data_IF_473308608700
#
_entry.id   IF_473308608700
#
_cell.length_a   1.000
_cell.length_b   1.000
_cell.length_c   1.000
_cell.angle_alpha   90.00
_cell.angle_beta   90.00
_cell.angle_gamma   90.00
#
_symmetry.space_group_name_H-M   'P 1'
#
loop_
_entity.id
_entity.type
_entity.pdbx_description
1 polymer ?
#
# COMPACT_ATOMS: atom_id res chain seq x y z
N UNK A 1 31.80 11.39 -20.59
CA UNK A 1 31.01 12.31 -21.20
C UNK A 1 29.34 11.39 -21.03
N UNK A 2 29.28 11.40 -19.61
CA UNK A 2 28.01 11.06 -19.33
C UNK A 2 26.41 12.11 -19.27
N UNK A 3 25.46 11.76 -20.43
CA UNK A 3 24.77 12.57 -20.26
C UNK A 3 23.14 12.24 -19.50
N UNK A 4 23.08 12.85 -18.20
CA UNK A 4 22.18 13.36 -17.44
C UNK A 4 21.30 11.73 -17.08
N UNK A 5 21.15 11.81 -15.79
CA UNK A 5 20.32 10.61 -15.15
C UNK A 5 18.84 11.58 -14.96
N UNK A 6 18.18 11.59 -15.83
CA UNK A 6 16.75 11.88 -15.66
C UNK A 6 16.13 11.05 -14.02
N UNK A 7 16.87 11.43 -13.01
CA UNK A 7 15.73 10.74 -11.72
C UNK A 7 14.46 11.12 -12.10
N UNK A 8 13.65 10.36 -12.49
CA UNK A 8 11.72 10.08 -12.32
C UNK A 8 11.48 10.42 -10.91
N UNK A 9 11.43 11.77 -10.55
CA UNK A 9 10.96 12.21 -8.96
C UNK A 9 9.27 11.98 -9.39
N UNK A 10 8.97 11.01 -9.31
CA UNK A 10 7.67 10.51 -8.72
C UNK A 10 6.85 11.63 -7.35
N UNK A 11 7.42 12.79 -7.48
CA UNK A 11 6.33 13.81 -6.65
C UNK A 11 5.23 13.30 -6.84
N UNK A 12 4.20 12.81 -5.59
CA UNK A 12 2.89 12.69 -5.47
C UNK A 12 2.26 13.77 -6.12
N UNK A 13 2.38 13.79 -7.32
CA UNK A 13 1.49 15.27 -7.51
C UNK A 13 0.05 15.26 -7.79
N UNK A 14 -0.85 15.77 -6.69
CA UNK A 14 -2.16 16.15 -6.76
C UNK A 14 -2.75 15.46 -7.62
N UNK A 15 -3.40 14.15 -7.19
CA UNK A 15 -4.53 13.23 -7.70
C UNK A 15 -5.44 14.39 -7.38
N UNK A 16 -6.18 14.83 -8.33
CA UNK A 16 -7.03 15.58 -8.66
C UNK A 16 -8.93 14.54 -7.96
N UNK A 17 -9.36 14.99 -6.84
CA UNK A 17 -10.65 14.08 -6.55
C UNK A 17 -11.84 14.60 -7.86
N UNK A 18 -12.01 13.00 -8.21
CA UNK A 18 -13.16 13.14 -9.42
C UNK A 18 -13.98 12.41 -8.57
N UNK A 19 -15.40 12.25 -9.24
CA UNK A 19 -16.50 11.66 -8.74
C UNK A 19 -16.53 10.58 -8.39
N UNK A 20 -16.34 10.02 -6.87
CA UNK A 20 -16.04 8.52 -6.31
C UNK A 20 -16.65 7.74 -7.36
N UNK A 21 -16.17 6.23 -7.46
CA UNK A 21 -16.89 5.43 -7.99
C UNK A 21 -17.92 4.57 -7.87
N UNK A 22 -18.63 3.72 -8.12
CA UNK A 22 -20.11 3.41 -7.24
C UNK A 22 -19.49 2.64 -5.89
N UNK A 23 -18.33 1.66 -6.35
CA UNK A 23 -17.52 0.78 -6.19
C UNK A 23 -16.65 1.45 -4.65
N UNK A 24 -16.06 2.77 -4.70
CA UNK A 24 -15.37 3.54 -3.79
C UNK A 24 -16.70 4.12 -2.74
N UNK A 25 -17.59 4.08 -3.21
CA UNK A 25 -18.64 4.51 -3.21
C UNK A 25 -19.39 3.13 -1.87
N UNK A 26 -19.12 2.16 -2.13
CA UNK A 26 -19.64 1.26 -1.47
C UNK A 26 -18.37 0.83 -0.15
N UNK A 27 -17.34 1.23 -0.71
CA UNK A 27 -16.26 0.62 0.34
C UNK A 27 -15.96 1.48 1.51
N UNK A 28 -16.15 3.31 1.31
CA UNK A 28 -16.40 4.09 1.81
C UNK A 28 -17.80 3.84 2.99
N UNK A 29 -18.70 3.38 2.50
CA UNK A 29 -19.87 3.02 3.42
C UNK A 29 -19.88 2.20 4.16
N UNK A 30 -18.92 1.14 3.71
CA UNK A 30 -18.73 0.05 4.82
C UNK A 30 -17.79 0.63 6.13
N UNK A 31 -17.02 0.75 5.78
CA UNK A 31 -15.96 1.74 6.68
C UNK A 31 -16.34 2.61 7.59
N UNK A 32 -17.05 3.29 7.03
CA UNK A 32 -17.53 4.09 8.11
C UNK A 32 -18.08 3.24 9.86
N UNK A 33 -19.35 2.30 8.92
CA UNK A 33 -20.08 1.58 10.13
C UNK A 33 -18.74 0.75 10.62
N UNK A 34 -17.52 0.02 10.16
CA UNK A 34 -16.92 -0.46 11.10
C UNK A 34 -16.00 0.88 12.21
N UNK A 35 -15.76 1.49 11.81
CA UNK A 35 -14.67 2.74 12.47
C UNK A 35 -15.71 2.99 13.66
N UNK A 36 -17.38 2.60 13.49
CA UNK A 36 -18.08 3.53 14.77
C UNK A 36 -18.38 2.27 15.71
N UNK A 37 -18.39 1.42 15.02
CA UNK A 37 -17.99 -0.26 15.82
C UNK A 37 -17.00 -0.60 16.71
N UNK A 38 -15.65 -0.28 16.07
CA UNK A 38 -14.72 -0.44 16.99
C UNK A 38 -14.18 0.90 17.97
N UNK A 39 -14.81 1.63 17.50
CA UNK A 39 -14.30 2.86 18.60
C UNK A 39 -14.23 2.74 19.77
N UNK A 40 -15.02 2.55 20.65
CA UNK A 40 -14.78 2.06 21.93
C UNK A 40 -13.74 0.69 22.18
N UNK A 41 -13.21 0.20 21.80
CA UNK A 41 -12.13 -0.76 21.21
C UNK A 41 -10.72 0.29 21.26
N UNK A 42 -10.83 0.81 20.39
CA UNK A 42 -9.77 1.81 19.98
C UNK A 42 -9.58 2.74 21.21
N UNK A 43 -10.82 3.51 21.76
CA UNK A 43 -10.29 4.31 22.92
C UNK A 43 -10.06 3.60 24.21
N UNK A 44 -10.47 2.32 24.45
CA UNK A 44 -9.51 1.51 25.56
C UNK A 44 -8.33 1.40 25.42
N UNK A 45 -7.64 0.74 24.17
CA UNK A 45 -6.36 0.44 23.64
C UNK A 45 -5.38 1.77 24.17
N UNK A 46 -6.23 3.30 23.54
CA UNK A 46 -5.51 4.27 23.37
C UNK A 46 -5.53 5.20 25.12
N UNK A 47 -5.98 4.64 26.18
CA UNK A 47 -6.34 4.99 27.32
C UNK A 47 -5.51 3.79 28.05
N UNK A 48 -5.57 2.88 28.09
CA UNK A 48 -5.08 1.89 28.29
C UNK A 48 -3.22 1.77 28.31
N UNK A 49 -2.89 2.28 26.68
CA UNK A 49 -1.43 2.72 26.36
C UNK A 49 -1.18 4.08 27.28
N UNK A 50 -1.74 5.17 27.65
CA UNK A 50 -1.48 6.48 28.19
C UNK A 50 -0.75 5.92 29.80
N UNK A 51 -2.02 5.55 30.41
CA UNK A 51 -2.07 5.14 31.73
C UNK A 51 -1.09 4.61 32.11
N UNK A 52 -0.57 3.16 31.10
CA UNK A 52 0.88 2.49 31.68
C UNK A 52 2.14 3.25 31.27
N UNK A 53 1.90 4.02 30.48
CA UNK A 53 3.11 5.48 30.84
C UNK A 53 3.20 6.15 31.77
N UNK A 54 2.47 6.69 32.41
CA UNK A 54 1.84 7.27 33.95
C UNK A 54 2.26 6.69 35.25
N UNK A 55 2.20 5.27 35.25
CA UNK A 55 1.81 4.33 36.52
C UNK A 55 3.30 2.67 36.12
N UNK A 56 4.53 3.18 37.17
CA UNK A 56 5.55 2.24 37.18
C UNK A 56 4.95 0.57 37.29
N UNK A 57 5.74 -0.19 36.43
CA UNK A 57 6.37 -1.19 36.72
C UNK A 57 5.19 -3.08 36.90
N UNK A 58 4.59 -2.74 37.13
CA UNK A 58 3.72 -3.94 36.70
C UNK A 58 1.35 -4.28 36.36
N UNK A 59 1.96 -5.30 35.36
CA UNK A 59 0.37 -5.48 34.52
C UNK A 59 -0.20 -4.65 33.46
N UNK A 60 -0.01 -5.67 32.43
CA UNK A 60 0.03 -5.34 30.78
C UNK A 60 0.83 -4.08 30.59
N UNK A 61 1.64 -4.76 29.90
CA UNK A 61 2.92 -3.62 29.43
C UNK A 61 1.97 -2.02 28.24
N UNK A 62 2.39 -1.09 27.82
CA UNK A 62 1.93 -0.52 26.95
C UNK A 62 2.20 -0.73 25.49
N UNK A 63 3.10 -1.79 25.66
CA UNK A 63 2.75 -2.55 24.28
C UNK A 63 2.20 -3.66 24.17
N UNK A 64 0.99 -4.19 24.87
CA UNK A 64 0.13 -5.16 24.64
C UNK A 64 -1.01 -3.94 24.17
N UNK A 65 -1.20 -2.71 24.97
CA UNK A 65 -1.65 -1.82 24.09
C UNK A 65 -1.89 -1.40 22.71
N UNK A 66 -0.75 -1.28 22.91
CA UNK A 66 -0.38 -0.83 21.39
C UNK A 66 -0.26 -1.76 20.51
N UNK A 67 -0.33 -3.38 20.79
CA UNK A 67 -0.73 -4.21 19.99
C UNK A 67 -2.16 -4.48 19.84
N UNK A 68 -2.81 -4.66 20.77
CA UNK A 68 -4.28 -4.44 20.76
C UNK A 68 -4.80 -3.53 19.35
N UNK A 69 -4.16 -2.22 19.39
CA UNK A 69 -4.67 -0.70 19.04
C UNK A 69 -3.94 -1.37 17.70
N UNK A 70 -2.93 -1.61 17.08
CA UNK A 70 -2.35 -2.34 15.77
C UNK A 70 -2.93 -3.22 14.89
N UNK A 71 -3.75 -4.13 15.90
CA UNK A 71 -4.13 -5.16 15.40
C UNK A 71 -5.70 -4.39 14.72
N UNK A 72 -6.48 -3.53 15.32
CA UNK A 72 -7.85 -3.02 14.97
C UNK A 72 -7.49 -2.13 13.54
N UNK A 73 -6.52 -1.61 13.81
CA UNK A 73 -5.88 -0.80 12.83
C UNK A 73 -5.42 -1.86 11.37
N UNK A 74 -5.00 -2.99 12.03
CA UNK A 74 -4.75 -3.26 10.54
C UNK A 74 -5.71 -4.62 9.97
N UNK A 75 -6.85 -4.33 10.83
CA UNK A 75 -7.99 -4.99 10.35
C UNK A 75 -9.20 -3.73 9.44
N UNK A 76 -8.69 -2.84 10.10
CA UNK A 76 -9.34 -1.52 9.44
C UNK A 76 -8.63 -1.52 7.98
N UNK A 77 -7.30 -1.40 7.80
CA UNK A 77 -6.54 -1.32 6.39
C UNK A 77 -6.86 -3.13 5.38
N UNK A 78 -6.93 -4.08 6.12
CA UNK A 78 -7.26 -4.61 4.99
C UNK A 78 -8.67 -4.66 4.41
N UNK A 79 -9.51 -3.99 5.30
CA UNK A 79 -11.30 -3.72 4.74
C UNK A 79 -11.25 -3.00 3.25
N UNK A 80 -9.91 -1.80 3.89
CA UNK A 80 -9.95 -1.23 2.23
C UNK A 80 -8.85 -1.64 1.24
N UNK A 81 -8.03 -2.27 1.83
CA UNK A 81 -6.74 -2.99 1.26
C UNK A 81 -7.45 -3.18 -0.67
N UNK A 82 -6.48 -2.61 -1.68
CA UNK A 82 -6.87 -3.18 -2.90
C UNK A 82 -6.13 -4.65 -3.11
N UNK A 83 -7.20 -5.63 -4.13
CA UNK A 83 -7.07 -6.46 -4.01
C UNK A 83 -6.36 -6.57 -5.50
N UNK A 84 -6.65 -5.93 -6.70
CA UNK A 84 -6.32 -5.55 -7.91
C UNK A 84 -4.88 -5.77 -8.00
N UNK A 85 -4.02 -5.38 -7.31
CA UNK A 85 -2.53 -5.20 -7.55
C UNK A 85 -2.47 -6.61 -7.01
N UNK A 86 -2.38 -7.46 -5.87
CA UNK A 86 -2.28 -9.04 -6.10
C UNK A 86 -2.84 -9.84 -7.39
N UNK A 87 -3.96 -9.37 -7.63
CA UNK A 87 -4.24 -10.23 -8.59
C UNK A 87 -3.42 -10.09 -10.28
N UNK A 88 -3.24 -8.93 -10.51
CA UNK A 88 -2.54 -8.55 -12.02
C UNK A 88 -1.16 -8.79 -11.54
N UNK A 89 -0.44 -8.91 -10.18
CA UNK A 89 0.65 -9.28 -9.73
C UNK A 89 1.18 -10.76 -10.28
N UNK A 90 -0.01 -11.64 -9.95
CA UNK A 90 -0.03 -12.73 -10.26
C UNK A 90 -0.45 -13.43 -11.67
N UNK A 91 -1.14 -12.48 -12.23
CA UNK A 91 -1.18 -12.67 -13.73
C UNK A 91 0.34 -12.45 -14.40
N UNK A 92 0.82 -11.13 -14.07
CA UNK A 92 2.29 -11.24 -14.51
C UNK A 92 3.32 -12.19 -14.59
N UNK A 93 2.95 -12.96 -13.26
CA UNK A 93 4.16 -14.43 -12.60
C UNK A 93 3.13 -15.07 -13.79
N UNK A 94 2.40 -15.27 -13.95
CA UNK A 94 1.46 -16.36 -14.94
C UNK A 94 1.86 -15.78 -16.22
N UNK A 95 2.08 -15.28 -16.62
CA UNK A 95 2.75 -14.67 -18.39
C UNK A 95 4.30 -14.86 -18.09
N UNK A 96 4.94 -14.26 -17.11
CA UNK A 96 6.12 -14.98 -16.79
C UNK A 96 6.54 -16.44 -17.34
N UNK A 97 5.86 -16.88 -16.47
CA UNK A 97 6.15 -18.55 -16.36
C UNK A 97 5.12 -18.96 -17.86
N UNK A 98 4.63 -18.77 -18.23
CA UNK A 98 4.27 -19.41 -20.12
C UNK A 98 5.28 -19.01 -20.85
N UNK A 99 6.23 -17.28 -20.59
CA UNK A 99 6.62 -17.18 -21.31
C UNK A 99 8.07 -17.62 -21.56
N UNK A 100 8.55 -17.70 -20.06
CA UNK A 100 9.89 -18.88 -19.99
C UNK A 100 9.81 -20.75 -20.97
N UNK A 101 8.54 -21.07 -20.70
CA UNK A 101 8.62 -21.97 -21.00
C UNK A 101 8.47 -22.30 -22.69
N UNK A 102 7.98 -21.22 -23.36
CA UNK A 102 7.74 -20.71 -24.36
C UNK A 102 9.27 -20.78 -25.03
N UNK A 103 9.84 -20.04 -24.75
CA UNK A 103 11.30 -19.95 -24.71
C UNK A 103 12.28 -20.86 -24.61
N UNK A 104 12.00 -21.86 -23.85
CA UNK A 104 12.95 -23.34 -23.40
C UNK A 104 12.45 -23.95 -24.37
N UNK A 105 11.25 -24.36 -24.98
CA UNK A 105 10.87 -25.03 -26.26
C UNK A 105 11.18 -24.32 -27.45
N UNK A 106 11.58 -23.39 -27.45
CA UNK A 106 11.92 -22.24 -28.86
C UNK A 106 13.72 -22.71 -28.73
N UNK A 107 14.42 -23.01 -27.74
CA UNK A 107 15.63 -23.35 -27.51
C UNK A 107 15.74 -24.54 -27.96
N UNK A 108 15.03 -25.31 -27.48
CA UNK A 108 15.12 -26.84 -27.58
C UNK A 108 14.55 -27.02 -29.60
N UNK A 109 13.95 -26.71 -30.20
CA UNK A 109 13.56 -26.58 -31.27
C UNK A 109 14.95 -25.96 -31.73
N UNK A 110 15.62 -25.04 -31.86
CA UNK A 110 16.78 -24.33 -32.32
C UNK A 110 17.88 -25.38 -32.12
N UNK A 111 18.03 -26.93 -31.01
CA UNK A 111 18.41 -27.43 -30.98
C UNK A 111 18.09 -28.78 -31.95
N UNK A 112 17.38 -28.91 -32.01
CA UNK A 112 16.88 -29.97 -33.10
C UNK A 112 17.05 -29.82 -34.35
N UNK A 113 17.07 -28.09 -34.89
CA UNK A 113 16.81 -27.97 -36.04
C UNK A 113 18.28 -28.24 -36.32
N UNK A 114 19.55 -28.27 -35.76
CA UNK A 114 20.65 -28.71 -36.37
C UNK A 114 21.05 -29.72 -36.04
N UNK A 115 20.37 -30.71 -36.29
CA UNK A 115 20.30 -32.35 -36.60
C UNK A 115 19.64 -32.94 -37.26
N UNK A 116 18.95 -32.09 -37.98
CA UNK A 116 17.40 -32.35 -38.61
C UNK A 116 17.83 -32.16 -39.95
N UNK A 117 17.24 -33.81 -40.75
CA UNK A 117 17.34 -33.40 -41.94
C UNK A 117 16.40 -32.94 -42.86
N UNK A 118 16.65 -32.43 -44.10
CA UNK A 118 15.28 -31.86 -44.84
C UNK A 118 14.40 -32.77 -45.25
N UNK A 119 13.19 -32.03 -45.97
CA UNK A 119 12.22 -33.06 -46.09
C UNK A 119 12.49 -33.75 -47.09
N UNK A 120 13.21 -33.36 -47.84
CA UNK A 120 13.52 -34.15 -48.92
C UNK A 120 14.44 -35.58 -49.01
N UNK A 121 15.04 -35.41 -47.35
CA UNK A 121 15.59 -36.77 -46.96
C UNK A 121 14.41 -37.75 -46.14
N UNK A 122 13.81 -37.21 -46.44
CA UNK A 122 12.44 -38.39 -45.61
C UNK A 122 12.32 -39.80 -45.86
N UNK A 123 12.00 -40.46 -44.76
CA UNK A 123 12.17 -41.75 -44.92
C UNK A 123 10.94 -42.26 -45.39
N UNK A 124 10.79 -43.89 -46.11
CA UNK A 124 9.91 -43.70 -47.29
C UNK A 124 8.31 -43.92 -46.84
N UNK A 125 8.26 -44.39 -45.68
CA UNK A 125 7.15 -43.82 -44.53
C UNK A 125 6.03 -43.08 -44.64
N UNK A 126 6.93 -41.54 -44.66
CA UNK A 126 6.13 -40.49 -44.78
C UNK A 126 6.05 -40.03 -46.26
N UNK A 127 6.56 -40.31 -46.91
CA UNK A 127 6.41 -39.97 -48.62
C UNK A 127 4.84 -40.65 -48.93
N UNK A 128 4.98 -42.14 -48.37
CA UNK A 128 3.60 -43.11 -48.50
C UNK A 128 2.46 -42.53 -48.08
N UNK A 129 2.66 -42.13 -46.67
CA UNK A 129 1.36 -41.52 -46.17
C UNK A 129 0.92 -39.76 -46.61
N UNK A 130 2.28 -39.31 -47.64
CA UNK A 130 1.35 -38.33 -48.48
C UNK A 130 2.01 -36.79 -47.22
N UNK A 131 2.60 -36.98 -46.13
CA UNK A 131 3.32 -35.97 -45.67
C UNK A 131 4.04 -35.06 -45.84
N UNK A 132 3.75 -33.66 -46.59
CA UNK A 132 4.24 -32.80 -47.47
C UNK A 132 6.53 -32.44 -45.90
N UNK A 133 5.44 -32.43 -45.05
CA UNK A 133 6.54 -31.77 -43.62
C UNK A 133 6.38 -32.34 -42.18
N UNK A 134 7.22 -34.35 -42.38
CA UNK A 134 7.15 -35.04 -41.73
C UNK A 134 7.89 -34.20 -40.15
N UNK A 135 7.08 -34.73 -38.81
CA UNK A 135 7.90 -34.45 -38.17
C UNK A 135 8.86 -34.81 -37.56
N UNK A 136 10.08 -33.71 -36.82
CA UNK A 136 11.27 -33.86 -36.76
C UNK A 136 11.93 -33.14 -37.80
N UNK A 137 11.81 -32.87 -39.34
CA UNK A 137 12.15 -32.59 -40.38
C UNK A 137 12.45 -31.01 -40.23
N UNK A 138 13.41 -30.45 -40.74
CA UNK A 138 13.82 -28.71 -40.60
C UNK A 138 12.71 -28.15 -41.12
N UNK A 139 11.72 -28.25 -41.76
CA UNK A 139 10.92 -27.64 -42.71
C UNK A 139 9.32 -27.83 -41.52
N UNK A 140 9.26 -28.88 -40.80
CA UNK A 140 8.31 -29.34 -39.76
C UNK A 140 8.62 -28.17 -38.28
N UNK A 141 10.11 -28.12 -38.06
CA UNK A 141 10.77 -27.45 -36.79
C UNK A 141 10.45 -25.91 -36.89
N UNK A 142 10.80 -25.82 -38.65
CA UNK A 142 10.67 -23.62 -38.99
C UNK A 142 9.52 -23.54 -38.66
N UNK A 143 8.17 -24.32 -38.93
CA UNK A 143 6.74 -24.24 -39.03
C UNK A 143 6.69 -23.53 -37.21
N UNK A 144 6.93 -25.08 -36.10
CA UNK A 144 7.24 -24.69 -34.58
C UNK A 144 7.74 -23.42 -34.30
N UNK A 145 8.66 -23.20 -34.71
CA UNK A 145 9.31 -21.78 -34.40
C UNK A 145 8.83 -20.68 -34.49
N UNK A 146 8.20 -20.55 -35.91
CA UNK A 146 7.67 -19.48 -36.11
C UNK A 146 5.99 -19.59 -34.99
N UNK A 147 5.34 -20.54 -34.55
CA UNK A 147 4.58 -20.45 -33.80
C UNK A 147 4.82 -20.13 -32.69
N UNK A 148 6.13 -20.49 -32.03
CA UNK A 148 6.72 -20.27 -30.51
C UNK A 148 7.18 -18.94 -30.79
N UNK A 149 7.50 -18.20 -31.96
CA UNK A 149 7.73 -16.97 -32.18
C UNK A 149 6.49 -16.40 -31.85
N UNK A 150 5.25 -15.92 -32.60
CA UNK A 150 4.19 -15.92 -32.52
C UNK A 150 4.04 -15.58 -30.92
N UNK A 151 3.66 -16.69 -30.41
CA UNK A 151 3.42 -16.74 -29.55
C UNK A 151 4.05 -16.25 -28.06
N UNK A 152 5.73 -15.80 -28.24
CA UNK A 152 6.12 -15.24 -27.87
C UNK A 152 5.54 -13.79 -27.76
N UNK A 153 5.53 -13.43 -29.01
CA UNK A 153 5.08 -12.22 -28.67
C UNK A 153 3.58 -11.47 -28.66
N UNK A 154 2.63 -12.35 -28.47
CA UNK A 154 1.42 -12.33 -27.77
C UNK A 154 1.66 -12.42 -25.92
N UNK A 155 2.42 -13.18 -25.60
CA UNK A 155 2.38 -13.15 -24.34
C UNK A 155 2.81 -11.90 -23.84
N UNK A 156 4.01 -11.40 -24.49
CA UNK A 156 4.91 -10.09 -24.25
C UNK A 156 3.89 -8.79 -24.48
N UNK A 157 2.50 -9.01 -25.33
CA UNK A 157 1.96 -7.80 -25.27
C UNK A 157 0.81 -8.18 -24.32
N UNK A 158 0.32 -8.90 -23.60
CA UNK A 158 -0.43 -9.21 -22.65
C UNK A 158 0.23 -8.80 -21.41
N UNK A 159 1.75 -9.31 -21.28
CA UNK A 159 2.19 -8.66 -20.20
C UNK A 159 2.53 -7.56 -20.29
N UNK A 160 2.49 -6.62 -21.30
CA UNK A 160 2.75 -5.38 -21.43
C UNK A 160 1.48 -4.28 -20.88
N UNK A 161 -0.07 -5.10 -21.48
CA UNK A 161 -1.71 -5.11 -21.36
C UNK A 161 -1.68 -4.89 -19.95
N UNK A 162 -1.03 -5.69 -19.08
CA UNK A 162 -1.46 -5.90 -17.46
C UNK A 162 -1.62 -4.66 -16.60
N UNK A 163 -0.23 -3.88 -17.09
CA UNK A 163 -0.20 -2.69 -16.84
C UNK A 163 -1.53 -1.68 -17.10
N UNK A 164 -2.09 -1.90 -18.27
CA UNK A 164 -3.01 -0.81 -18.54
C UNK A 164 -4.39 -1.77 -18.09
N UNK A 165 -4.76 -2.80 -17.73
CA UNK A 165 -5.78 -3.50 -16.90
C UNK A 165 -5.67 -3.47 -15.40
N UNK A 166 -4.49 -3.19 -14.97
CA UNK A 166 -4.54 -2.68 -13.31
C UNK A 166 -5.38 -0.75 -13.31
N UNK A 167 -4.34 -0.61 -14.60
CA UNK A 167 -5.31 1.43 -14.25
C UNK A 167 -6.81 1.18 -14.41
N UNK A 168 -7.00 0.60 -15.48
CA UNK A 168 -8.62 0.43 -15.96
C UNK A 168 -9.06 -0.28 -14.24
N UNK A 169 -8.78 -1.17 -13.63
CA UNK A 169 -9.59 -1.72 -12.26
C UNK A 169 -9.60 -0.35 -11.33
N UNK A 170 -8.31 0.27 -10.99
CA UNK A 170 -8.21 1.35 -10.04
C UNK A 170 -8.73 2.35 -10.46
N UNK A 171 -9.01 2.90 -11.59
CA UNK A 171 -10.40 3.66 -12.15
C UNK A 171 -11.48 3.48 -11.52
N UNK A 172 -12.04 2.32 -12.32
CA UNK A 172 -13.22 1.83 -12.12
C UNK A 172 -13.58 1.19 -10.99
N UNK A 173 -12.63 0.73 -9.96
CA UNK A 173 -13.37 -0.22 -8.40
C UNK A 173 -12.96 1.25 -7.37
N UNK A 174 -11.81 2.52 -7.74
CA UNK A 174 -11.46 3.09 -6.78
C UNK A 174 -11.73 4.56 -6.93
N UNK A 175 -11.54 5.20 -8.00
CA UNK A 175 -11.66 6.23 -8.75
C UNK A 175 -10.63 6.85 -9.43
N UNK A 176 -9.39 6.07 -8.78
CA UNK A 176 -8.08 6.28 -9.17
C UNK A 176 -7.54 5.97 -10.96
N UNK A 177 -7.11 7.31 -11.35
CA UNK A 177 -6.25 7.01 -12.05
C UNK A 177 -5.01 7.27 -12.13
N UNK A 178 -4.21 6.23 -13.00
CA UNK A 178 -2.64 6.10 -13.18
C UNK A 178 -2.22 6.54 -14.78
N UNK A 179 -1.53 7.49 -14.74
CA UNK A 179 -0.61 7.32 -16.40
C UNK A 179 -0.19 5.89 -16.64
N UNK A 180 -0.09 5.81 -17.95
CA UNK A 180 0.76 4.70 -18.36
C UNK A 180 1.73 4.37 -17.79
N UNK A 181 3.24 4.78 -17.38
CA UNK A 181 3.64 4.85 -16.85
C UNK A 181 4.05 4.56 -14.92
N UNK A 182 3.01 5.12 -14.49
CA UNK A 182 2.36 5.19 -13.28
C UNK A 182 2.17 3.26 -12.83
N UNK A 183 1.22 3.02 -13.61
CA UNK A 183 0.63 1.84 -13.80
C UNK A 183 1.91 1.01 -14.26
N UNK A 184 2.69 0.83 -14.53
CA UNK A 184 4.05 -0.06 -15.00
C UNK A 184 4.57 -0.30 -13.75
N UNK A 185 5.06 1.33 -13.29
CA UNK A 185 5.57 1.10 -11.80
C UNK A 185 4.88 0.19 -11.10
N UNK A 186 3.65 0.32 -10.62
CA UNK A 186 2.69 -0.31 -9.64
C UNK A 186 2.87 -1.66 -9.77
N UNK A 187 2.55 -1.67 -11.41
CA UNK A 187 3.07 -3.56 -11.18
C UNK A 187 3.97 -4.17 -11.77
N UNK A 188 5.20 -3.80 -11.69
CA UNK A 188 6.28 -4.34 -12.12
C UNK A 188 7.50 -3.58 -10.62
N UNK A 189 7.74 -3.10 -10.14
CA UNK A 189 8.35 -2.46 -9.14
C UNK A 189 8.19 -3.48 -8.25
N UNK A 190 9.04 -3.74 -7.19
CA UNK A 190 8.91 -4.83 -6.19
C UNK A 190 8.24 -3.97 -4.88
N UNK A 191 8.29 -2.38 -5.03
CA UNK A 191 7.30 -1.62 -3.88
C UNK A 191 6.11 -0.91 -4.71
N UNK A 192 5.53 -1.62 -5.59
CA UNK A 192 4.69 -1.48 -6.42
C UNK A 192 3.24 -1.62 -6.22
N UNK A 193 3.21 -2.63 -4.98
CA UNK A 193 1.85 -2.98 -4.22
C UNK A 193 1.76 -1.67 -3.07
N UNK A 194 2.61 -1.52 -2.13
CA UNK A 194 2.70 -0.59 -1.45
C UNK A 194 1.86 0.87 -2.36
N UNK A 195 2.04 1.41 -2.91
CA UNK A 195 2.51 2.14 -4.09
C UNK A 195 0.49 2.88 -4.42
N UNK A 196 0.11 1.11 -4.82
CA UNK A 196 -1.26 0.92 -4.87
C UNK A 196 -2.32 1.21 -3.28
N UNK A 197 -1.86 0.83 -2.46
CA UNK A 197 -2.22 0.64 -1.35
C UNK A 197 -2.29 1.92 -0.98
N UNK A 198 -1.38 2.73 -0.99
CA UNK A 198 -1.36 4.00 -0.66
C UNK A 198 -2.18 4.72 -1.29
N UNK A 199 -2.01 4.75 -2.25
CA UNK A 199 -3.17 5.37 -3.20
C UNK A 199 -4.57 4.96 -2.99
N UNK A 200 -5.35 3.64 -2.60
CA UNK A 200 -6.52 3.79 -2.28
C UNK A 200 -6.55 3.61 -0.62
N UNK A 201 -6.10 3.64 0.22
CA UNK A 201 -5.99 3.66 1.52
C UNK A 201 -6.31 5.23 1.62
N UNK A 202 -5.37 6.08 1.01
CA UNK A 202 -5.50 7.53 1.29
C UNK A 202 -6.76 8.66 0.70
N UNK A 203 -7.46 7.52 -0.49
CA UNK A 203 -8.40 8.25 -1.51
C UNK A 203 -9.51 8.02 -0.62
N UNK A 204 -9.58 6.51 0.35
CA UNK A 204 -10.61 5.91 0.96
C UNK A 204 -10.95 7.04 2.22
N UNK A 205 -9.60 7.10 2.98
CA UNK A 205 -9.50 8.12 4.14
C UNK A 205 -10.20 9.36 3.37
N UNK A 206 -9.60 10.10 2.51
CA UNK A 206 -10.36 11.59 2.35
C UNK A 206 -11.89 11.48 2.23
N UNK A 207 -12.13 10.05 1.46
CA UNK A 207 -13.96 10.58 1.15
C UNK A 207 -14.50 9.91 2.69
N UNK A 208 -14.23 9.41 3.38
CA UNK A 208 -15.01 8.99 4.68
C UNK A 208 -14.76 10.46 5.40
N UNK A 209 -13.60 10.83 5.99
CA UNK A 209 -13.09 12.56 6.40
C UNK A 209 -14.27 13.55 5.44
N UNK A 210 -14.52 13.19 4.29
CA UNK A 210 -15.23 14.47 3.78
C UNK A 210 -16.59 14.21 4.25
N UNK A 211 -17.01 13.05 4.43
CA UNK A 211 -18.68 12.65 4.66
C UNK A 211 -19.24 12.66 5.77
N UNK A 212 -18.14 12.42 6.85
CA UNK A 212 -17.92 12.82 8.31
C UNK A 212 -18.22 13.94 8.45
N UNK A 213 -17.36 14.95 7.90
CA UNK A 213 -17.40 16.41 7.86
C UNK A 213 -19.35 16.96 7.55
N UNK A 214 -19.47 16.82 6.67
CA UNK A 214 -20.45 16.86 5.55
C UNK A 214 -21.78 16.78 6.94
N UNK A 215 -21.47 15.31 7.41
CA UNK A 215 -22.59 15.17 8.31
C UNK A 215 -22.54 15.82 9.56
N UNK A 216 -21.16 16.10 10.51
CA UNK A 216 -21.44 17.06 11.26
C UNK A 216 -21.85 18.36 11.29
N UNK A 217 -21.96 18.88 9.82
CA UNK A 217 -22.59 20.13 9.72
C UNK A 217 -24.38 19.91 9.61
N UNK A 218 -25.06 18.86 9.41
CA UNK A 218 -26.48 18.77 9.29
C UNK A 218 -27.09 18.95 10.90
N UNK A 219 -26.76 19.37 11.99
CA UNK A 219 -26.81 19.66 13.45
C UNK A 219 -27.35 18.18 13.74
N UNK A 220 -26.21 17.35 14.18
CA UNK A 220 -26.36 16.19 15.23
C UNK A 220 -26.33 16.36 16.05
N UNK A 221 -27.04 15.34 17.08
CA UNK A 221 -26.89 15.46 18.52
C UNK A 221 -25.33 15.48 19.15
N UNK A 222 -24.93 15.98 20.44
CA UNK A 222 -23.78 15.86 20.84
C UNK A 222 -23.04 14.42 20.71
N UNK A 223 -24.00 13.66 21.24
CA UNK A 223 -23.20 11.51 21.43
C UNK A 223 -22.83 11.49 19.23
N UNK A 224 -24.02 11.88 19.13
CA UNK A 224 -23.70 11.63 17.76
C UNK A 224 -22.18 12.18 16.91
N UNK A 225 -22.01 13.27 17.14
CA UNK A 225 -21.36 14.27 16.88
C UNK A 225 -19.84 14.23 17.08
N UNK A 226 -19.58 12.92 18.31
CA UNK A 226 -18.35 12.97 19.47
C UNK A 226 -18.07 11.58 19.06
N UNK A 227 -19.14 10.64 18.33
CA UNK A 227 -18.72 9.28 17.70
C UNK A 227 -18.36 9.54 16.41
N UNK A 228 -18.78 10.45 15.16
CA UNK A 228 -17.90 11.05 14.53
C UNK A 228 -16.84 11.52 14.44
N UNK A 229 -16.27 12.06 14.81
CA UNK A 229 -15.17 12.75 15.59
C UNK A 229 -13.85 11.84 15.98
N UNK A 230 -14.81 10.98 16.48
CA UNK A 230 -14.44 9.77 16.77
C UNK A 230 -13.69 8.86 15.66
N UNK A 231 -14.67 8.62 15.13
CA UNK A 231 -14.06 7.90 13.78
C UNK A 231 -13.54 8.70 12.65
N UNK A 232 -13.37 9.93 12.99
CA UNK A 232 -12.26 10.81 11.89
C UNK A 232 -11.10 10.81 12.63
N UNK A 233 -10.69 10.73 14.08
CA UNK A 233 -10.11 10.46 14.54
C UNK A 233 -8.75 8.98 13.92
N UNK A 234 -9.72 7.68 14.30
CA UNK A 234 -9.36 6.64 13.53
C UNK A 234 -8.73 6.56 12.84
N UNK A 235 -9.52 7.42 11.41
CA UNK A 235 -9.18 7.29 10.06
C UNK A 235 -7.34 7.73 10.09
N UNK A 236 -7.26 8.91 10.75
CA UNK A 236 -5.29 9.48 11.11
C UNK A 236 -4.81 8.38 11.38
N UNK A 237 -5.09 7.33 12.66
CA UNK A 237 -4.20 6.32 13.28
C UNK A 237 -4.01 5.62 12.15
N UNK A 238 -5.10 5.03 11.34
CA UNK A 238 -5.23 4.27 10.39
C UNK A 238 -4.09 4.23 9.00
N UNK A 239 -4.00 5.49 8.83
CA UNK A 239 -2.80 6.20 8.03
C UNK A 239 -2.01 5.94 8.41
N UNK A 240 -1.74 6.22 9.67
CA UNK A 240 -0.13 6.09 10.45
C UNK A 240 0.46 4.72 10.24
N UNK A 241 -0.79 4.15 10.77
CA UNK A 241 -0.62 2.27 10.92
C UNK A 241 0.17 1.72 9.90
N UNK A 242 -0.59 2.53 8.47
CA UNK A 242 0.00 2.05 6.75
C UNK A 242 0.84 2.29 6.68
N UNK A 243 1.70 3.60 7.34
CA UNK A 243 2.96 3.97 7.27
C UNK A 243 3.90 2.80 7.90
N UNK A 244 3.98 2.85 8.82
CA UNK A 244 4.77 2.12 9.64
C UNK A 244 4.58 0.24 9.36
N UNK A 245 3.60 0.02 8.59
CA UNK A 245 3.73 -1.31 7.72
C UNK A 245 4.62 -0.96 6.42
N UNK A 246 4.56 -0.34 5.62
CA UNK A 246 5.65 0.34 5.06
C UNK A 246 6.97 0.36 5.00
N UNK A 247 7.27 0.79 6.11
CA UNK A 247 8.23 1.26 6.79
C UNK A 247 9.12 -0.25 7.21
N UNK A 248 8.34 -1.15 8.03
CA UNK A 248 9.02 -2.59 8.01
C UNK A 248 8.96 -3.48 7.22
N UNK A 249 8.40 -3.10 6.19
CA UNK A 249 8.49 -4.05 5.04
C UNK A 249 10.18 -3.06 4.20
N UNK A 250 10.28 -1.84 4.12
CA UNK A 250 11.69 -1.76 3.90
C UNK A 250 12.50 -2.24 4.51
N UNK A 251 12.62 -2.44 5.94
CA UNK A 251 13.72 -2.66 6.61
C UNK A 251 13.93 -4.16 7.09
N UNK A 252 12.08 -4.92 6.94
CA UNK A 252 12.35 -6.39 7.59
C UNK A 252 12.72 -7.28 5.88
N UNK A 253 12.60 -6.65 5.18
CA UNK A 253 12.30 -8.01 3.61
C UNK A 253 13.20 -7.28 2.38
N UNK A 254 12.98 -6.43 2.17
CA UNK A 254 13.55 -5.50 0.88
C UNK A 254 15.21 -5.26 0.87
N UNK A 255 15.45 -4.05 1.88
CA UNK A 255 16.60 -4.24 2.66
C UNK A 255 17.76 -5.22 2.31
N UNK A 256 17.12 -5.96 4.04
CA UNK A 256 17.83 -7.50 3.97
C UNK A 256 18.22 -8.57 2.97
N UNK A 257 17.25 -8.53 1.74
CA UNK A 257 17.34 -9.05 0.71
C UNK A 257 17.69 -8.81 -0.12
N UNK A 258 18.14 -7.68 -0.65
CA UNK A 258 19.11 -6.99 -1.32
C UNK A 258 20.35 -7.31 -0.64
N UNK A 259 20.83 -6.91 0.73
CA UNK A 259 22.06 -7.40 1.28
C UNK A 259 22.59 -8.75 1.02
N UNK A 260 21.71 -9.97 1.16
CA UNK A 260 21.82 -11.18 0.91
C UNK A 260 22.33 -11.23 -0.73
N UNK A 261 21.60 -11.04 -1.55
CA UNK A 261 22.17 -11.27 -2.85
C UNK A 261 23.24 -9.98 -3.46
N UNK A 262 23.81 -9.06 -2.75
CA UNK A 262 24.79 -8.20 -2.59
C UNK A 262 26.43 -9.41 -2.07
N UNK A 263 25.78 -9.73 -1.01
CA UNK A 263 26.71 -11.05 -0.63
C UNK A 263 27.14 -12.43 -1.04
N UNK A 264 25.98 -12.81 -2.03
CA UNK A 264 26.26 -13.92 -2.80
C UNK A 264 26.96 -13.67 -3.25
N UNK A 265 26.26 -12.69 -4.42
CA UNK A 265 27.38 -11.93 -5.63
C UNK A 265 28.83 -12.08 -5.53
N UNK A 266 29.21 -11.13 -4.43
CA UNK A 266 30.05 -10.87 -3.74
C UNK A 266 31.28 -12.02 -3.56
N UNK A 267 30.44 -13.10 -2.96
CA UNK A 267 31.20 -14.45 -2.98
C UNK A 267 31.24 -15.11 -4.26
N UNK A 268 30.33 -15.08 -5.04
CA UNK A 268 30.51 -16.00 -6.11
C UNK A 268 31.60 -14.82 -7.09
N UNK A 269 32.06 -13.41 -6.77
CA UNK A 269 33.05 -12.72 -7.68
C UNK A 269 34.63 -12.96 -7.20
N UNK A 270 34.51 -13.17 -5.82
CA UNK A 270 35.99 -13.57 -5.15
C UNK A 270 36.18 -14.99 -5.88
N UNK A 271 35.25 -16.06 -6.03
CA UNK A 271 36.03 -17.11 -6.21
C UNK A 271 35.76 -17.43 -8.05
N UNK A 272 34.99 -16.48 -8.64
CA UNK A 272 35.57 -16.49 -10.55
C UNK A 272 36.54 -16.06 -10.51
N UNK A 273 37.13 -14.77 -9.65
CA UNK A 273 38.49 -14.15 -9.79
C UNK A 273 39.71 -15.35 -9.62
N UNK A 274 39.48 -16.07 -8.36
CA UNK A 274 40.31 -17.25 -8.61
C UNK A 274 40.63 -18.33 -9.50
N UNK A 275 39.62 -18.51 -10.25
CA UNK A 275 39.24 -19.45 -10.79
C UNK A 275 39.99 -18.76 -12.45
N UNK A 276 40.16 -17.80 -12.55
CA UNK A 276 40.62 -16.63 -13.62
C UNK A 276 41.65 -17.04 -13.62
N UNK A 277 42.59 -16.92 -12.60
CA UNK A 277 43.91 -16.62 -12.22
C UNK A 277 44.36 -17.92 -12.25
N UNK A 278 43.69 -18.93 -11.69
CA UNK A 278 44.06 -20.59 -11.94
C UNK A 278 43.70 -21.09 -13.40
N UNK A 279 42.98 -20.63 -14.12
CA UNK A 279 43.08 -20.97 -15.60
C UNK A 279 44.11 -21.20 -16.49
N UNK A 280 44.48 -22.15 -16.81
CA UNK A 280 45.30 -22.52 -18.06
C UNK A 280 44.93 -22.11 -19.66
N UNK A 281 44.18 -22.50 -19.45
CA UNK A 281 43.46 -22.43 -20.87
C UNK A 281 43.20 -20.57 -21.30
N UNK A 282 43.68 -19.63 -22.25
CA UNK A 282 43.52 -18.55 -22.45
C UNK A 282 42.01 -18.58 -23.04
N UNK A 283 40.93 -19.35 -23.52
CA UNK A 283 39.41 -19.01 -23.67
C UNK A 283 38.69 -19.71 -22.29
N UNK A 284 39.22 -20.14 -21.46
CA UNK A 284 38.54 -19.98 -20.07
C UNK A 284 38.38 -19.04 -19.13
N UNK A 285 39.65 -18.48 -19.47
CA UNK A 285 40.54 -17.22 -18.79
C UNK A 285 39.74 -16.20 -19.18
N UNK A 286 39.30 -16.14 -20.20
CA UNK A 286 38.28 -14.98 -21.48
C UNK A 286 37.01 -14.78 -20.91
N UNK A 287 36.09 -16.42 -20.62
CA UNK A 287 34.98 -17.23 -19.95
C UNK A 287 34.96 -16.04 -18.55
N UNK A 288 35.64 -16.65 -18.15
CA UNK A 288 35.95 -16.07 -16.31
C UNK A 288 36.08 -14.34 -16.38
N UNK A 289 36.66 -14.09 -17.36
CA UNK A 289 37.11 -12.69 -17.79
C UNK A 289 35.58 -11.68 -17.69
N UNK A 290 34.66 -12.32 -18.62
CA UNK A 290 33.74 -11.74 -19.34
C UNK A 290 32.14 -11.95 -17.64
N UNK A 291 32.68 -12.76 -16.26
CA UNK A 291 31.63 -12.89 -15.63
C UNK A 291 32.05 -12.22 -14.81
N UNK A 292 33.28 -12.30 -14.38
CA UNK A 292 34.04 -10.93 -13.60
C UNK A 292 33.25 -9.48 -14.01
N UNK A 293 33.14 -9.42 -15.30
CA UNK A 293 32.34 -7.90 -15.78
C UNK A 293 30.83 -8.21 -15.33
N UNK A 294 30.60 -9.49 -15.64
CA UNK A 294 28.51 -9.36 -15.35
C UNK A 294 28.52 -9.56 -14.00
N UNK A 295 29.17 -9.69 -12.88
CA UNK A 295 28.97 -9.74 -11.29
C UNK A 295 29.12 -8.54 -10.76
N UNK A 296 30.12 -7.37 -11.60
CA UNK A 296 30.72 -6.62 -11.18
C UNK A 296 29.48 -5.27 -11.50
N UNK A 297 28.96 -5.89 -12.59
CA UNK A 297 27.74 -4.51 -12.93
C UNK A 297 26.58 -4.97 -12.39
N UNK A 298 26.33 -6.38 -11.67
CA UNK A 298 25.31 -6.72 -11.30
C UNK A 298 25.46 -5.98 -9.31
N UNK A 299 26.74 -5.97 -9.19
CA UNK A 299 27.07 -5.11 -7.85
C UNK A 299 26.50 -3.83 -7.89
N UNK A 300 26.93 -2.72 -9.70
CA UNK A 300 26.30 -1.66 -9.28
C UNK A 300 24.80 -1.36 -9.62
N UNK A 301 23.87 -2.69 -10.02
CA UNK A 301 22.86 -2.53 -10.10
C UNK A 301 21.71 -2.49 -8.65
N UNK A 302 22.59 -3.59 -8.18
CA UNK A 302 22.15 -3.54 -6.87
C UNK A 302 22.49 -1.88 -5.71
N UNK A 303 23.94 -1.88 -5.94
CA UNK A 303 23.94 -0.85 -5.40
C UNK A 303 23.00 0.46 -5.89
N UNK A 304 22.24 0.60 -7.44
CA UNK A 304 21.25 1.79 -7.73
C UNK A 304 20.16 1.74 -7.20
N UNK A 305 19.72 0.25 -7.17
CA UNK A 305 17.79 -0.47 -6.07
C UNK A 305 18.65 -0.19 -4.71
N UNK A 306 19.68 -0.33 -4.09
CA UNK A 306 19.54 0.07 -2.78
C UNK A 306 19.52 1.01 -2.32
N UNK A 307 19.96 2.37 -3.21
CA UNK A 307 19.56 3.88 -2.99
C UNK A 307 18.47 4.47 -3.34
N UNK A 308 17.56 3.62 -4.47
CA UNK A 308 16.47 4.17 -4.37
C UNK A 308 15.46 3.85 -3.21
N UNK A 309 15.40 1.96 -3.09
CA UNK A 309 14.85 1.91 -1.59
C UNK A 309 15.21 2.80 -0.97
N UNK A 310 16.29 3.16 0.02
CA UNK A 310 17.00 3.90 1.37
C UNK A 310 16.51 5.46 1.01
N UNK A 311 15.98 6.19 -0.54
CA UNK A 311 15.02 7.14 -0.74
C UNK A 311 13.83 7.26 -0.02
N UNK A 312 13.23 6.19 -0.85
CA UNK A 312 11.91 5.59 -0.48
C UNK A 312 11.54 5.24 1.08
N UNK A 313 12.18 4.50 1.83
CA UNK A 313 12.50 4.51 3.16
C UNK A 313 12.44 5.94 4.11
N UNK A 314 13.25 6.76 3.86
CA UNK A 314 13.61 8.32 4.17
C UNK A 314 12.06 9.24 4.11
N UNK A 315 11.58 8.71 2.58
CA UNK A 315 10.49 9.68 2.82
C UNK A 315 8.57 9.32 3.14
N UNK A 316 9.16 7.88 3.78
CA UNK A 316 8.25 7.07 4.52
C UNK A 316 8.35 7.43 5.89
N UNK A 317 9.90 7.41 6.69
CA UNK A 317 9.86 7.69 7.93
C UNK A 317 9.26 8.85 7.96
N UNK A 318 9.42 10.27 7.22
CA UNK A 318 9.07 11.51 7.50
C UNK A 318 7.28 11.66 7.06
N UNK A 319 7.13 10.79 6.55
CA UNK A 319 5.57 10.48 6.25
C UNK A 319 5.17 10.20 7.21
N UNK A 320 5.58 9.35 7.74
CA UNK A 320 4.84 8.52 9.32
C UNK A 320 5.40 9.04 10.17
N UNK A 321 6.12 10.29 10.42
CA UNK A 321 6.14 11.30 11.45
C UNK A 321 5.30 12.26 11.45
N UNK A 322 4.80 12.80 10.55
CA UNK A 322 3.58 13.99 10.47
C UNK A 322 2.38 13.30 10.62
N UNK A 323 2.43 11.86 10.11
CA UNK A 323 1.42 11.09 10.19
C UNK A 323 0.65 10.54 11.77
N UNK A 324 1.98 10.58 12.20
CA UNK A 324 1.94 10.27 14.02
C UNK A 324 1.42 11.66 14.67
N UNK A 325 2.28 12.88 14.29
CA UNK A 325 1.76 13.93 15.17
C UNK A 325 0.23 14.35 14.61
N UNK A 326 -0.26 13.94 13.22
CA UNK A 326 -1.61 14.36 13.13
C UNK A 326 -2.61 13.89 14.04
N UNK A 327 -2.14 12.07 14.11
CA UNK A 327 -3.23 11.13 14.52
C UNK A 327 -3.35 11.57 16.05
N UNK A 328 -1.86 12.02 16.96
CA UNK A 328 -1.66 12.43 18.26
C UNK A 328 -3.00 13.38 18.30
N UNK A 329 -2.74 14.39 17.61
CA UNK A 329 -2.97 15.73 17.76
C UNK A 329 -4.94 15.27 17.48
N UNK A 330 -5.44 14.60 16.76
CA UNK A 330 -6.31 14.21 16.64
C UNK A 330 -7.20 13.50 17.69
N UNK A 331 -6.55 12.47 18.38
CA UNK A 331 -6.82 11.96 19.48
C UNK A 331 -7.09 12.85 20.56
N UNK A 332 -6.15 13.66 20.91
CA UNK A 332 -6.05 14.75 21.86
C UNK A 332 -7.25 16.15 21.97
N UNK A 333 -7.57 16.05 20.79
CA UNK A 333 -8.77 17.12 19.95
C UNK A 333 -10.27 16.32 20.55
N UNK A 334 -9.86 15.06 20.31
CA UNK A 334 -11.62 13.97 20.69
C UNK A 334 -11.64 14.08 22.26
N UNK A 335 -10.38 13.76 23.00
CA UNK A 335 -10.27 13.75 24.48
C UNK A 335 -10.37 15.17 25.25
N UNK A 336 -10.31 16.68 24.60
CA UNK A 336 -10.66 17.80 24.83
C UNK A 336 -11.70 17.59 24.70
N UNK A 337 -12.76 17.51 24.10
CA UNK A 337 -14.25 17.51 23.34
C UNK A 337 -14.72 16.80 24.46
N UNK A 338 -14.62 15.53 24.42
CA UNK A 338 -14.56 14.86 25.74
C UNK A 338 -14.69 15.14 27.24
N UNK A 339 -13.69 15.67 27.65
CA UNK A 339 -13.63 16.13 28.59
C UNK A 339 -14.44 17.52 28.80
N UNK A 340 -14.36 18.77 28.03
CA UNK A 340 -15.58 19.56 27.66
C UNK A 340 -17.08 19.10 28.08
N UNK A 341 -17.74 18.27 27.18
CA UNK A 341 -19.01 17.74 27.12
C UNK A 341 -19.06 17.06 28.64
N UNK A 342 -18.32 16.27 29.45
CA UNK A 342 -18.34 15.70 30.47
C UNK A 342 -18.89 16.88 31.64
N UNK A 343 -17.71 17.75 31.42
CA UNK A 343 -17.91 19.56 32.58
C UNK A 343 -19.41 19.76 32.18
N UNK A 344 -19.73 20.00 30.88
CA UNK A 344 -20.84 20.45 30.57
C UNK A 344 -22.11 19.63 30.99
N UNK A 345 -21.91 18.47 30.97
CA UNK A 345 -23.24 17.00 31.64
C UNK A 345 -23.23 17.13 32.94
N UNK A 346 -22.03 17.78 33.85
CA UNK A 346 -22.29 17.67 35.00
C UNK A 346 -22.78 19.07 35.71
N UNK A 347 -22.13 20.09 34.59
CA UNK A 347 -22.82 21.69 35.15
C UNK A 347 -24.63 21.67 34.85
N UNK A 348 -25.23 20.51 33.87
CA UNK A 348 -26.74 20.81 33.42
C UNK A 348 -27.23 19.96 34.92
N UNK A 349 -26.79 18.82 34.76
CA UNK A 349 -27.06 17.76 36.02
C UNK A 349 -27.16 18.72 37.61
N UNK A 350 -25.96 19.65 38.33
CA UNK A 350 -26.39 20.43 38.74
C UNK A 350 -26.99 21.15 39.06
N UNK A 351 -27.10 21.93 37.76
CA UNK A 351 -28.73 22.77 37.89
C UNK A 351 -29.84 21.79 37.32
N UNK A 352 -30.27 20.94 37.40
CA UNK A 352 -31.52 19.86 37.67
C UNK A 352 -31.51 19.36 38.85
N UNK A 353 -30.46 18.88 39.38
CA UNK A 353 -30.51 18.85 40.75
C UNK A 353 -30.58 19.91 41.51
N UNK A 354 -30.43 21.04 41.35
CA UNK A 354 -30.81 22.19 42.22
C UNK A 354 -32.18 22.95 41.47
N UNK A 355 -32.40 22.75 40.23
CA UNK A 355 -34.07 22.64 40.27
C UNK A 355 -34.99 21.84 41.18
N UNK A 356 -34.46 20.48 41.53
CA UNK A 356 -35.14 19.40 41.77
C UNK A 356 -35.34 20.10 43.50
N UNK A 357 -34.22 20.42 43.72
CA UNK A 357 -34.30 21.39 45.16
C UNK A 357 -34.68 22.05 45.15
N UNK A 358 -34.92 23.07 44.98
CA UNK A 358 -35.69 24.21 44.65
C UNK A 358 -36.91 24.93 44.88
N UNK A 359 -37.69 23.30 44.16
CA UNK A 359 -39.02 23.30 44.57
C UNK A 359 -39.98 23.33 45.88
N UNK A 360 -38.93 24.44 46.32
CA UNK A 360 -39.44 25.09 47.96
C UNK A 360 -39.65 26.72 47.86
N UNK A 361 -40.28 27.68 48.06
CA UNK A 361 -40.13 28.78 47.96
C UNK A 361 -39.39 29.67 48.90
N UNK A 362 -38.87 30.99 48.17
CA UNK A 362 -38.72 32.32 49.05
C UNK A 362 -37.29 32.96 48.58
N UNK A 363 -36.47 33.98 48.61
CA UNK A 363 -36.15 34.63 47.35
C UNK A 363 -35.37 35.29 47.57
N UNK A 364 -34.26 36.12 46.67
CA UNK A 364 -33.21 36.98 46.23
C UNK A 364 -32.45 37.87 47.57
N UNK A 365 -31.24 37.77 47.35
CA UNK A 365 -30.64 38.72 46.30
C UNK A 365 -28.94 38.19 46.62
N UNK A 366 -28.04 38.34 45.39
CA UNK A 366 -26.89 39.15 45.03
C UNK A 366 -25.69 38.02 44.18
N UNK A 367 -25.31 39.74 43.46
CA UNK A 367 -25.14 39.57 41.89
C UNK A 367 -23.32 38.94 41.96
N UNK A 368 -23.21 38.60 40.81
CA UNK A 368 -21.62 38.64 39.99
C UNK A 368 -22.16 38.73 38.47
N UNK A 369 -20.81 39.79 38.05
CA UNK A 369 -21.40 40.80 37.19
C UNK A 369 -21.44 39.84 35.60
N UNK A 370 -22.36 41.24 35.02
CA UNK A 370 -23.54 40.99 33.40
C UNK A 370 -22.74 40.69 32.19
N UNK A 371 -21.28 40.85 31.93
CA UNK A 371 -21.09 41.02 30.92
C UNK A 371 -20.82 39.45 30.29
N UNK A 372 -19.81 39.00 31.33
CA UNK A 372 -19.59 37.32 30.58
C UNK A 372 -20.39 36.61 30.62
N UNK A 373 -21.96 36.79 31.19
CA UNK A 373 -23.02 35.44 31.36
C UNK A 373 -23.79 36.00 30.15
N UNK A 374 -24.13 36.94 29.32
CA UNK A 374 -25.36 37.04 28.47
C UNK A 374 -24.69 36.37 27.36
N UNK A 375 -23.04 36.34 27.20
CA UNK A 375 -22.64 35.97 25.50
C UNK A 375 -22.56 34.44 25.44
N UNK A 376 -22.39 33.68 27.12
CA UNK A 376 -22.20 32.09 27.26
C UNK A 376 -23.81 31.97 27.46
N UNK A 377 -24.82 32.37 27.32
CA UNK A 377 -26.48 32.46 27.31
C UNK A 377 -27.10 32.25 26.03
N UNK A 378 -26.10 33.48 25.27
CA UNK A 378 -26.80 33.35 23.85
C UNK A 378 -26.31 32.16 22.77
N UNK A 379 -24.87 31.88 22.79
CA UNK A 379 -24.67 30.51 22.24
C UNK A 379 -25.35 29.09 23.21
N UNK A 380 -25.86 29.36 24.02
CA UNK A 380 -26.29 28.09 24.97
C UNK A 380 -27.92 28.38 24.46
N UNK A 381 -29.03 29.70 24.41
CA UNK A 381 -30.21 29.70 23.18
C UNK A 381 -29.91 29.53 21.97
N UNK A 382 -28.46 29.52 21.16
CA UNK A 382 -28.91 29.36 19.64
C UNK A 382 -28.44 27.67 19.46
N UNK A 383 -28.27 26.80 21.07
CA UNK A 383 -27.65 25.47 20.56
C UNK A 383 -29.13 24.96 21.10
N UNK A 384 -29.96 25.50 22.19
CA UNK A 384 -31.26 24.95 22.09
C UNK A 384 -32.75 25.69 21.27
N UNK A 385 -32.26 26.39 20.49
CA UNK A 385 -33.53 26.37 19.73
C UNK A 385 -33.34 26.36 18.22
N UNK A 386 -32.94 24.93 17.85
CA UNK A 386 -32.95 24.12 17.31
C UNK A 386 -34.09 22.81 17.16
N UNK A 387 -35.13 22.82 17.66
CA UNK A 387 -36.70 22.11 17.67
C UNK A 387 -37.15 21.99 16.61
#
# INVERSE_FOLDING_TARGET
MFKSSAGILICVSLMLPFPASAQAEVKTAEFIPYLLEELDEVRRALDGREASQEGGWFTSGAEDYQDDLDELLDEALELIAPEEHAQWTEEVERLDMALAEVLDLQAELRLEQKGAPASEGARMVDRLVGREHPPGTVEAINRRLIETETAIQTLRAEREGAASGLAADLRAFHGIELTPDQARAALLSVHGGLMVESAVVVNTLVAVEKQLSEALEEGLSQETGRRYLGAASITRLVHSRMLARHLSTYDEVWLPRLEEMRSENLTLLAETRLQREAARLEATRATYARNVETQEHILDVIGQYESILKGRRAETVAALQRATERADAAVNTLRTLEAAAAVSGLMDQSWSEFRAVTEVEVPELLELEAEDLEQFLDISRQLSAGM
#
